data_IF_187430672457
#
_entry.id   IF_187430672457
#
_cell.length_a   1.000
_cell.length_b   1.000
_cell.length_c   1.000
_cell.angle_alpha   90.00
_cell.angle_beta   90.00
_cell.angle_gamma   90.00
#
_symmetry.space_group_name_H-M   'P 1'
#
loop_
_entity.id
_entity.type
_entity.pdbx_description
1 polymer ?
#
# COMPACT_ATOMS: atom_id res chain seq x y z
N UNK A 1 -38.88 23.01 23.14
CA UNK A 1 -37.77 22.46 22.45
C UNK A 1 -36.93 21.54 23.39
N UNK A 2 -37.66 20.40 22.73
CA UNK A 2 -37.17 19.44 22.98
C UNK A 2 -36.21 18.16 22.04
N UNK A 3 -34.69 18.13 22.58
CA UNK A 3 -34.26 16.90 21.53
C UNK A 3 -34.37 16.55 20.46
N UNK A 4 -33.22 16.90 19.38
CA UNK A 4 -32.65 16.69 18.66
C UNK A 4 -30.96 16.54 18.32
N UNK A 5 -30.38 17.48 18.96
CA UNK A 5 -28.66 17.54 18.59
C UNK A 5 -28.35 16.00 19.19
N UNK A 6 -28.70 15.41 20.12
CA UNK A 6 -27.83 14.04 20.33
C UNK A 6 -27.95 12.85 19.53
N UNK A 7 -29.24 13.14 19.00
CA UNK A 7 -29.56 11.59 17.37
C UNK A 7 -28.53 11.95 16.51
N UNK A 8 -28.01 13.45 16.21
CA UNK A 8 -27.48 13.72 14.93
C UNK A 8 -25.96 13.66 15.25
N UNK A 9 -25.41 13.43 16.03
CA UNK A 9 -23.73 12.55 16.41
C UNK A 9 -23.71 11.64 16.94
N UNK A 10 -24.88 10.72 17.07
CA UNK A 10 -24.89 9.69 18.02
C UNK A 10 -24.29 8.76 17.13
N UNK A 11 -22.78 7.98 17.46
CA UNK A 11 -21.63 7.39 16.85
C UNK A 11 -22.08 5.71 16.94
N UNK A 12 -21.74 4.48 16.15
CA UNK A 12 -21.93 3.83 16.40
C UNK A 12 -20.64 3.50 17.14
N UNK A 13 -20.70 2.19 18.10
CA UNK A 13 -20.00 1.82 19.09
C UNK A 13 -18.70 1.30 18.38
N UNK A 14 -17.30 1.70 18.16
CA UNK A 14 -16.13 1.65 17.27
C UNK A 14 -15.85 0.15 18.02
N UNK A 15 -15.11 -1.19 17.35
CA UNK A 15 -14.07 -2.32 17.33
C UNK A 15 -13.12 -1.71 17.81
N UNK A 16 -13.01 -2.28 18.77
CA UNK A 16 -11.51 -1.87 19.71
C UNK A 16 -10.46 -2.62 19.44
N UNK A 17 -9.52 -1.91 18.44
CA UNK A 17 -8.02 -2.31 17.86
C UNK A 17 -7.40 -2.90 19.42
N UNK A 18 -6.81 -4.57 18.69
CA UNK A 18 -5.62 -4.84 19.61
C UNK A 18 -4.23 -4.37 19.80
N UNK A 19 -4.18 -4.22 20.77
CA UNK A 19 -2.19 -3.65 20.77
C UNK A 19 -1.41 -3.60 19.78
N UNK A 20 -1.12 -5.24 19.67
CA UNK A 20 -0.81 -5.51 18.16
C UNK A 20 -1.11 -5.07 16.92
N UNK A 21 -2.21 -4.85 16.54
CA UNK A 21 -2.75 -4.12 15.25
C UNK A 21 -2.22 -2.20 15.50
N UNK A 22 -2.29 -1.76 16.23
CA UNK A 22 -2.11 -0.48 16.57
C UNK A 22 -0.50 -0.31 16.32
N UNK A 23 0.60 -1.00 16.62
CA UNK A 23 1.41 -0.66 16.52
C UNK A 23 2.58 -1.76 15.28
N UNK A 24 1.79 -2.38 14.80
CA UNK A 24 1.89 -3.25 13.41
C UNK A 24 2.20 -2.54 12.37
N UNK A 25 3.69 -3.07 11.85
CA UNK A 25 4.17 -2.34 10.49
C UNK A 25 2.51 -2.09 9.37
N UNK A 26 2.10 -0.91 8.55
CA UNK A 26 1.69 -1.34 7.56
C UNK A 26 1.32 -2.61 6.46
N UNK A 27 0.17 -3.44 6.40
CA UNK A 27 0.65 -4.13 5.85
C UNK A 27 0.54 -3.99 4.20
N UNK A 28 0.54 -2.82 3.73
CA UNK A 28 0.62 -2.11 2.37
C UNK A 28 2.01 -2.50 2.15
N UNK A 29 3.30 -2.89 2.44
CA UNK A 29 4.68 -2.31 2.09
C UNK A 29 4.20 -3.50 0.62
N UNK A 30 5.45 -2.85 -0.30
CA UNK A 30 5.69 -3.66 -1.53
C UNK A 30 7.18 -3.00 -1.95
N UNK A 31 8.03 -4.06 -1.74
CA UNK A 31 9.86 -2.93 -2.16
C UNK A 31 9.62 -3.69 -4.01
N UNK A 32 10.16 -2.35 -4.82
CA UNK A 32 10.22 -3.13 -5.95
C UNK A 32 11.91 -2.93 -6.86
N UNK A 33 12.65 -3.45 -6.88
CA UNK A 33 14.22 -3.33 -7.58
C UNK A 33 14.17 -3.44 -9.16
N UNK A 34 14.86 -2.39 -9.67
CA UNK A 34 14.49 -2.68 -11.12
C UNK A 34 16.47 -2.97 -11.28
N UNK A 35 16.81 -4.38 -11.63
CA UNK A 35 18.34 -4.63 -11.53
C UNK A 35 18.62 -5.08 -12.56
N UNK A 36 19.69 -5.28 -12.94
CA UNK A 36 20.39 -6.14 -13.98
C UNK A 36 20.12 -5.99 -15.40
N UNK A 37 20.96 -4.66 -15.57
CA UNK A 37 20.47 -4.66 -17.30
C UNK A 37 21.07 -5.18 -18.34
N UNK A 38 20.26 -5.97 -19.28
CA UNK A 38 20.64 -7.01 -20.11
C UNK A 38 20.40 -6.06 -21.62
N UNK A 39 21.30 -6.36 -22.52
CA UNK A 39 21.00 -5.07 -23.63
C UNK A 39 20.61 -6.30 -24.71
N UNK A 40 20.06 -7.01 -25.97
CA UNK A 40 19.67 -7.64 -26.49
C UNK A 40 19.64 -6.81 -28.05
N UNK A 41 19.73 -8.00 -29.11
CA UNK A 41 19.56 -7.45 -30.66
C UNK A 41 20.81 -6.70 -31.05
N UNK A 42 20.84 -6.44 -32.50
CA UNK A 42 22.30 -6.20 -32.97
C UNK A 42 21.64 -4.51 -33.94
N UNK A 43 22.66 -3.69 -34.08
CA UNK A 43 22.05 -2.59 -35.14
C UNK A 43 20.72 -1.24 -34.48
N UNK A 44 19.85 -1.42 -35.81
CA UNK A 44 18.77 -0.62 -35.29
C UNK A 44 17.58 -0.93 -34.20
N UNK A 45 17.93 -2.24 -33.63
CA UNK A 45 16.80 -2.87 -33.28
C UNK A 45 17.31 -3.02 -31.81
N UNK A 46 18.34 -2.52 -31.17
CA UNK A 46 19.07 -3.08 -29.65
C UNK A 46 18.07 -2.24 -28.74
N UNK A 47 17.96 -3.34 -27.98
CA UNK A 47 17.34 -2.34 -26.69
C UNK A 47 17.80 -3.52 -25.26
N UNK A 48 17.24 -2.60 -24.00
CA UNK A 48 18.12 -2.83 -22.63
C UNK A 48 16.65 -3.59 -22.03
N UNK A 49 16.14 -4.87 -21.52
CA UNK A 49 15.84 -4.71 -20.51
C UNK A 49 16.51 -4.99 -18.90
N UNK A 50 15.79 -4.73 -17.82
CA UNK A 50 15.96 -5.25 -16.45
C UNK A 50 15.24 -6.53 -15.89
N UNK A 51 16.01 -6.83 -14.88
CA UNK A 51 15.21 -7.68 -14.03
C UNK A 51 14.15 -7.24 -13.30
N UNK A 52 13.43 -7.76 -12.66
CA UNK A 52 12.15 -6.82 -11.58
C UNK A 52 11.96 -7.69 -10.59
N UNK A 53 12.05 -7.57 -9.21
CA UNK A 53 12.44 -8.05 -8.21
C UNK A 53 11.14 -7.09 -7.38
N UNK A 54 10.85 -8.12 -6.47
CA UNK A 54 9.37 -7.84 -5.36
C UNK A 54 9.35 -8.04 -4.53
N UNK A 55 8.99 -7.26 -3.36
CA UNK A 55 9.81 -7.93 -1.97
C UNK A 55 8.19 -7.30 -1.38
#
# INVERSE_FOLDING_TARGET
MSGSGVAATQRLAPKRQTLDEAYAPPANFLEIEVVNPITHGVGKSRYTDYEIRLR
#
